data_IF_191364961105
#
_entry.id   IF_191364961105
#
_cell.length_a   1.000
_cell.length_b   1.000
_cell.length_c   1.000
_cell.angle_alpha   90.00
_cell.angle_beta   90.00
_cell.angle_gamma   90.00
#
_symmetry.space_group_name_H-M   'P 1'
#
loop_
_entity.id
_entity.type
_entity.pdbx_description
1 polymer ?
#
# COMPACT_ATOMS: atom_id res chain seq x y z
N UNK A 1 8.07 11.00 6.90
CA UNK A 1 9.41 10.76 7.40
C UNK A 1 9.95 10.10 6.06
N UNK A 2 10.54 10.37 5.35
CA UNK A 2 11.09 9.38 4.14
C UNK A 2 11.95 8.42 4.97
N UNK A 3 11.65 6.89 4.25
CA UNK A 3 12.72 5.87 4.55
C UNK A 3 13.83 5.74 4.35
N UNK A 4 14.54 4.83 5.02
CA UNK A 4 16.36 4.83 5.55
C UNK A 4 16.38 4.77 3.76
N UNK A 5 15.88 4.28 3.12
CA UNK A 5 16.24 3.75 1.50
C UNK A 5 15.03 4.17 0.20
N UNK A 6 14.95 4.83 -0.02
CA UNK A 6 13.79 5.78 -0.50
C UNK A 6 13.39 5.19 -2.08
N UNK A 7 12.80 5.20 -3.13
CA UNK A 7 12.60 4.93 -4.60
C UNK A 7 13.10 5.42 -5.23
N UNK A 8 13.71 4.77 -6.61
CA UNK A 8 13.94 5.98 -7.02
C UNK A 8 13.53 6.53 -8.12
N UNK A 9 13.53 8.56 -7.69
CA UNK A 9 13.08 9.79 -8.42
C UNK A 9 12.54 8.83 -9.77
N UNK A 10 13.01 8.30 -10.61
CA UNK A 10 11.98 7.75 -12.11
C UNK A 10 11.84 7.14 -11.92
N UNK A 11 10.92 6.57 -10.79
CA UNK A 11 9.34 5.91 -10.65
C UNK A 11 8.45 6.89 -10.98
N UNK A 12 8.96 8.11 -10.57
CA UNK A 12 7.45 8.99 -10.30
C UNK A 12 7.74 10.09 -11.43
N UNK A 13 8.87 10.01 -12.52
CA UNK A 13 8.73 10.34 -13.28
C UNK A 13 7.20 10.40 -14.30
N UNK A 14 6.92 11.00 -15.22
CA UNK A 14 5.70 11.11 -15.75
C UNK A 14 5.78 10.49 -17.13
N UNK A 15 5.21 9.22 -17.98
CA UNK A 15 5.68 8.88 -18.68
C UNK A 15 5.52 9.68 -20.08
N UNK A 16 6.52 9.34 -21.24
CA UNK A 16 6.66 10.54 -22.74
C UNK A 16 4.95 10.63 -22.66
N UNK A 17 5.20 12.21 -22.73
CA UNK A 17 3.73 12.47 -23.55
C UNK A 17 2.81 12.74 -22.46
N UNK A 18 2.85 12.35 -20.93
CA UNK A 18 2.32 13.05 -20.27
C UNK A 18 2.87 13.82 -19.13
N UNK A 19 3.97 13.87 -19.88
CA UNK A 19 4.80 15.12 -19.13
C UNK A 19 4.50 16.73 -19.63
N UNK A 20 3.35 17.18 -20.74
CA UNK A 20 3.26 18.05 -20.92
C UNK A 20 2.49 19.23 -19.52
N UNK A 21 2.69 20.21 -19.81
CA UNK A 21 2.09 21.12 -18.39
C UNK A 21 0.63 20.72 -18.68
N UNK A 22 -0.16 20.84 -19.59
CA UNK A 22 -2.01 20.14 -19.48
C UNK A 22 -1.79 19.33 -18.97
N UNK A 23 -0.98 17.69 -19.04
CA UNK A 23 -1.17 16.54 -18.61
C UNK A 23 -0.79 16.59 -16.93
N UNK A 24 -0.18 17.47 -16.69
CA UNK A 24 0.05 18.00 -15.41
C UNK A 24 -0.42 18.56 -14.52
N UNK A 25 -1.22 19.50 -14.62
CA UNK A 25 -2.54 20.30 -14.30
C UNK A 25 -3.14 19.32 -14.51
N UNK A 26 -3.82 18.46 -15.50
CA UNK A 26 -4.91 17.60 -14.99
C UNK A 26 -4.84 16.63 -14.03
N UNK A 27 -3.40 16.16 -14.01
CA UNK A 27 -3.57 14.98 -13.17
C UNK A 27 -3.48 15.49 -11.39
N UNK A 28 -3.18 16.77 -11.20
CA UNK A 28 -3.06 17.87 -9.96
C UNK A 28 -3.92 18.22 -9.66
N UNK A 29 -5.28 18.27 -10.53
CA UNK A 29 -6.37 18.90 -10.23
C UNK A 29 -7.62 17.60 -9.85
N UNK A 30 -7.17 16.28 -10.41
CA UNK A 30 -7.45 14.78 -10.42
C UNK A 30 -7.21 14.26 -8.93
N UNK A 31 -5.79 14.45 -8.31
CA UNK A 31 -5.55 14.47 -7.41
C UNK A 31 -5.98 15.02 -6.09
N UNK A 32 -6.30 16.25 -6.34
CA UNK A 32 -6.86 16.93 -5.51
C UNK A 32 -8.55 16.53 -5.30
N UNK A 33 -8.83 16.67 -6.47
CA UNK A 33 -10.27 16.27 -5.95
C UNK A 33 -10.36 14.61 -5.65
N UNK A 34 -9.56 13.30 -5.84
CA UNK A 34 -9.75 12.17 -5.26
C UNK A 34 -8.95 12.79 -4.13
N UNK A 35 -8.13 13.05 -3.17
CA UNK A 35 -7.98 13.66 -2.12
C UNK A 35 -9.45 14.05 -1.36
N UNK A 36 -9.98 15.37 -2.06
CA UNK A 36 -10.94 15.85 -1.33
C UNK A 36 -12.38 14.71 -0.99
N UNK A 37 -12.53 13.92 -2.00
CA UNK A 37 -13.61 12.94 -1.71
C UNK A 37 -12.99 12.09 -0.57
N UNK A 38 -12.13 11.72 -0.87
CA UNK A 38 -11.20 10.40 0.48
C UNK A 38 -10.79 10.98 1.98
N UNK A 39 -11.02 12.24 2.02
CA UNK A 39 -10.71 12.93 3.64
C UNK A 39 -11.71 13.67 3.58
N UNK A 40 -12.59 14.08 2.56
CA UNK A 40 -13.68 14.76 2.97
C UNK A 40 -12.98 16.86 3.49
N UNK A 41 -13.71 17.56 2.82
CA UNK A 41 -13.73 18.90 3.89
C UNK A 41 -13.55 19.33 5.07
N UNK A 42 -14.36 18.04 6.12
CA UNK A 42 -13.85 18.90 7.57
C UNK A 42 -13.62 17.11 7.98
N UNK A 43 -12.90 16.00 7.14
CA UNK A 43 -12.89 14.55 7.43
C UNK A 43 -13.42 13.63 7.85
N UNK A 44 -14.87 13.76 7.08
CA UNK A 44 -15.84 13.41 6.99
C UNK A 44 -16.06 12.42 5.75
N UNK A 45 -15.14 12.82 5.35
CA UNK A 45 -14.83 11.45 3.20
C UNK A 45 -14.75 10.30 3.91
N UNK A 46 -15.00 9.12 2.62
CA UNK A 46 -14.80 7.89 2.96
C UNK A 46 -13.95 7.63 3.80
N UNK A 47 -12.34 7.99 3.82
CA UNK A 47 -11.80 7.36 5.22
C UNK A 47 -12.26 7.25 6.32
N UNK A 48 -13.09 8.37 6.87
CA UNK A 48 -13.56 8.58 8.17
C UNK A 48 -14.74 7.36 8.13
N UNK A 49 -15.36 6.53 7.47
CA UNK A 49 -16.43 6.02 6.68
C UNK A 49 -16.15 3.95 6.80
N UNK A 50 -14.34 4.28 6.59
CA UNK A 50 -14.28 2.49 6.25
C UNK A 50 -14.03 2.42 7.98
N UNK A 51 -13.91 1.20 7.70
CA UNK A 51 -13.77 0.24 9.06
C UNK A 51 -13.04 -1.49 8.87
N UNK A 52 -12.68 -1.65 8.50
CA UNK A 52 -11.93 -3.03 7.80
C UNK A 52 -12.33 -3.77 9.19
N UNK A 53 -11.91 -3.16 9.94
CA UNK A 53 -12.06 -4.44 11.11
C UNK A 53 -13.90 -4.94 11.10
N UNK A 54 -14.42 -4.09 11.66
CA UNK A 54 -15.89 -4.18 11.48
C UNK A 54 -16.54 -4.76 10.07
N UNK A 55 -15.98 -4.60 8.81
CA UNK A 55 -16.08 -5.34 7.52
C UNK A 55 -16.08 -6.79 7.48
N UNK A 56 -15.30 -7.26 8.68
CA UNK A 56 -14.88 -8.64 8.88
C UNK A 56 -13.75 -8.71 8.16
N UNK A 57 -12.63 -9.76 8.48
CA UNK A 57 -11.27 -10.37 8.49
C UNK A 57 -11.12 -11.67 8.15
N UNK A 58 -12.24 -12.07 7.88
CA UNK A 58 -12.45 -13.97 7.24
C UNK A 58 -12.50 -14.02 5.59
N UNK A 59 -11.15 -14.44 5.32
CA UNK A 59 -10.88 -14.83 3.77
C UNK A 59 -10.99 -16.12 3.15
N UNK A 60 -11.71 -16.55 2.35
CA UNK A 60 -11.64 -17.96 1.84
C UNK A 60 -10.39 -18.16 1.07
N UNK A 61 -9.45 -16.98 0.89
CA UNK A 61 -8.22 -17.10 -0.41
C UNK A 61 -7.65 -16.67 0.71
N UNK A 62 -5.97 -16.81 0.22
CA UNK A 62 -4.45 -16.21 1.20
C UNK A 62 -4.30 -15.04 1.48
N UNK A 63 -3.94 -15.12 1.88
CA UNK A 63 -3.69 -13.40 2.46
C UNK A 63 -2.32 -13.16 3.24
N UNK A 64 -1.62 -12.31 2.19
CA UNK A 64 -0.70 -12.28 2.56
C UNK A 64 0.08 -10.26 2.52
N UNK A 65 0.50 -9.98 3.59
CA UNK A 65 0.79 -8.25 3.89
C UNK A 65 2.09 -8.25 3.57
N UNK A 66 2.91 -7.48 2.80
CA UNK A 66 3.79 -6.81 2.60
C UNK A 66 4.06 -5.63 3.63
N UNK A 67 4.82 -5.57 3.82
CA UNK A 67 4.91 -3.86 4.60
C UNK A 67 6.06 -3.05 5.10
N UNK A 68 6.52 -2.08 4.85
CA UNK A 68 7.51 -1.18 5.38
C UNK A 68 8.09 -0.97 6.83
N UNK A 69 8.83 -1.54 7.04
CA UNK A 69 9.18 -1.16 8.46
C UNK A 69 9.34 0.04 9.40
N UNK A 70 9.55 1.08 8.29
CA UNK A 70 9.11 2.30 8.27
C UNK A 70 8.57 3.48 7.94
N UNK A 71 7.05 2.80 7.69
CA UNK A 71 6.08 3.31 7.16
C UNK A 71 5.46 4.07 8.86
N UNK A 72 5.36 5.51 8.18
CA UNK A 72 4.76 6.02 9.21
C UNK A 72 3.11 6.71 8.86
N UNK A 73 3.21 6.02 7.91
CA UNK A 73 1.25 6.73 7.47
C UNK A 73 0.37 5.73 7.72
N UNK A 74 0.80 4.42 7.69
CA UNK A 74 -0.35 3.07 8.12
C UNK A 74 1.41 2.57 9.09
N UNK A 75 1.25 2.55 10.19
CA UNK A 75 2.27 2.46 11.10
C UNK A 75 2.42 0.33 11.44
N UNK A 76 3.86 -0.15 11.10
CA UNK A 76 3.92 -1.58 10.98
C UNK A 76 2.87 -2.23 12.41
N UNK A 77 2.95 -1.97 13.69
CA UNK A 77 2.15 -2.35 14.72
C UNK A 77 0.47 -2.03 13.98
N UNK A 78 0.09 -1.39 13.89
CA UNK A 78 -1.41 -0.73 13.50
C UNK A 78 -1.32 -2.31 12.09
N UNK A 79 -0.63 -2.13 11.20
CA UNK A 79 -0.40 -3.66 10.12
C UNK A 79 -0.79 -4.43 10.63
N UNK A 80 -0.06 -4.88 11.73
CA UNK A 80 0.31 -6.19 12.29
C UNK A 80 -0.70 -6.18 13.06
N UNK A 81 -1.48 -5.42 13.60
CA UNK A 81 -3.06 -6.14 14.51
C UNK A 81 -4.30 -6.39 13.43
N UNK A 82 -4.28 -5.89 12.15
CA UNK A 82 -4.95 -5.55 11.61
C UNK A 82 -4.89 -7.42 10.68
N UNK A 83 -3.39 -7.51 10.73
CA UNK A 83 -3.03 -8.86 10.09
C UNK A 83 -3.43 -10.06 11.25
N UNK A 84 -3.27 -9.93 12.73
CA UNK A 84 -3.81 -10.95 13.41
C UNK A 84 -4.96 -11.20 13.50
N UNK A 85 -5.70 -10.41 13.35
CA UNK A 85 -7.52 -10.39 13.39
C UNK A 85 -7.74 -11.42 12.18
N UNK A 86 -6.86 -11.16 10.76
CA UNK A 86 -7.29 -11.94 9.96
C UNK A 86 -7.42 -13.72 10.13
N UNK A 87 -8.42 -13.96 9.46
CA UNK A 87 -8.48 -15.28 9.29
C UNK A 87 -8.53 -15.88 7.93
N UNK A 88 -7.45 -16.35 7.55
CA UNK A 88 -7.31 -17.17 5.94
C UNK A 88 -6.80 -18.46 5.89
N UNK A 89 -6.61 -19.26 4.83
CA UNK A 89 -6.38 -20.92 4.44
C UNK A 89 -4.76 -20.69 4.55
N UNK A 90 -4.29 -19.54 4.10
CA UNK A 90 -2.63 -19.59 4.37
C UNK A 90 -2.63 -17.44 4.41
N UNK A 91 -1.74 -17.36 5.50
CA UNK A 91 -1.51 -15.90 5.80
C UNK A 91 -0.33 -15.69 6.26
N UNK A 92 0.34 -14.89 5.86
CA UNK A 92 1.82 -14.18 5.79
C UNK A 92 1.75 -12.65 5.86
N UNK A 93 2.57 -12.56 7.36
CA UNK A 93 3.14 -10.74 7.48
C UNK A 93 4.47 -10.51 7.15
N UNK A 94 5.20 -9.74 5.99
CA UNK A 94 6.37 -9.60 5.78
C UNK A 94 6.78 -8.43 6.08
N UNK A 95 7.36 -8.05 6.58
CA UNK A 95 7.90 -6.68 7.29
C UNK A 95 9.24 -6.59 6.68
N UNK A 96 9.25 -5.10 6.00
CA UNK A 96 10.64 -5.16 4.75
C UNK A 96 11.33 -3.93 5.57
N UNK A 97 12.69 -3.66 5.86
CA UNK A 97 14.05 -3.28 6.79
C UNK A 97 13.56 -2.29 5.51
N UNK A 98 13.85 -1.11 6.03
CA UNK A 98 14.31 0.03 5.46
C UNK A 98 13.31 0.52 4.45
N UNK A 99 12.13 0.44 4.29
CA UNK A 99 11.07 0.71 3.36
C UNK A 99 10.04 1.33 4.15
N UNK A 100 9.62 2.79 3.60
CA UNK A 100 8.67 3.51 4.14
C UNK A 100 7.47 3.03 3.25
N UNK A 101 6.09 4.19 3.48
CA UNK A 101 4.91 3.83 2.71
C UNK A 101 5.19 3.86 1.38
N UNK A 102 5.85 4.40 0.39
CA UNK A 102 5.98 4.53 -0.61
C UNK A 102 6.99 3.15 -1.00
N UNK A 103 6.98 2.59 -2.09
CA UNK A 103 7.17 1.18 -2.92
C UNK A 103 8.64 1.64 -2.80
N UNK A 104 9.33 0.67 -2.57
CA UNK A 104 11.33 0.78 -3.33
C UNK A 104 11.95 -0.38 -3.55
N UNK A 105 12.96 -0.40 -3.95
CA UNK A 105 13.51 -1.82 -4.80
C UNK A 105 12.74 -3.03 -3.60
N UNK A 106 13.61 -2.86 -2.33
CA UNK A 106 13.16 -4.28 -1.47
C UNK A 106 11.74 -4.57 -1.18
N UNK A 107 10.93 -3.30 -1.09
CA UNK A 107 9.48 -3.55 -1.03
C UNK A 107 9.00 -4.21 -2.41
N UNK A 108 9.47 -3.96 -3.65
CA UNK A 108 8.99 -4.60 -5.13
C UNK A 108 9.80 -6.15 -4.85
N UNK A 109 10.41 -6.00 -4.46
CA UNK A 109 11.44 -7.36 -4.14
C UNK A 109 10.83 -8.51 -3.40
N UNK A 110 10.31 -7.76 -2.36
CA UNK A 110 9.59 -8.14 -1.65
C UNK A 110 8.13 -9.30 -1.90
N UNK A 111 7.48 -8.57 -2.69
CA UNK A 111 6.51 -8.18 -3.32
C UNK A 111 6.47 -9.68 -4.28
N UNK A 112 7.23 -9.53 -5.30
CA UNK A 112 7.68 -10.45 -6.42
C UNK A 112 7.91 -11.94 -5.43
N UNK A 113 8.46 -12.17 -4.27
CA UNK A 113 8.88 -13.06 -3.71
C UNK A 113 7.95 -13.62 -2.99
N UNK A 114 6.90 -13.01 -2.50
CA UNK A 114 5.70 -13.65 -1.99
C UNK A 114 5.01 -14.42 -2.73
N UNK A 115 4.70 -13.21 -4.17
CA UNK A 115 3.61 -13.97 -5.58
C UNK A 115 4.67 -15.07 -5.66
N UNK A 116 5.87 -15.40 -6.00
CA UNK A 116 6.37 -16.15 -6.99
C UNK A 116 6.28 -17.45 -5.95
N UNK A 117 6.76 -17.52 -4.43
CA UNK A 117 7.04 -18.55 -3.25
C UNK A 117 5.36 -18.95 -2.82
N UNK A 118 4.46 -17.87 -2.54
CA UNK A 118 3.22 -18.16 -1.35
C UNK A 118 2.35 -17.96 -2.48
N UNK A 119 1.88 -17.71 -3.02
CA UNK A 119 0.86 -17.24 -3.81
C UNK A 119 0.71 -18.75 -5.27
N UNK A 120 1.55 -18.93 -5.54
CA UNK A 120 1.85 -20.10 -7.38
C UNK A 120 0.88 -21.21 -6.26
N UNK A 121 -0.07 -21.74 -7.18
CA UNK A 121 -0.73 -22.36 -6.80
C UNK A 121 0.05 -24.35 -7.01
N UNK A 122 0.38 -25.02 -5.62
CA UNK A 122 1.02 -25.96 -6.04
C UNK A 122 2.28 -25.77 -4.99
N UNK A 123 3.11 -24.67 -4.67
CA UNK A 123 3.93 -24.53 -3.69
C UNK A 123 3.92 -24.70 -2.47
N UNK A 124 4.13 -26.61 -2.36
CA UNK A 124 4.04 -26.57 -1.03
C UNK A 124 5.42 -26.28 -0.08
#
# INVERSE_FOLDING_TARGET
AKSSDPAPKAWWAPAPGYDTRERLAETEEGEDYSYLQFVGRKGDGLFSKVDLAKQGAAFAIPVFLVHGAEDLVATPEVARRYFDDITAPRKAFVLVPRAGHDPNPALVAAQYRVVMQQARPGAK
#
